data_IF_304379987604
#
_entry.id   IF_304379987604
#
_cell.length_a   1.000
_cell.length_b   1.000
_cell.length_c   1.000
_cell.angle_alpha   90.00
_cell.angle_beta   90.00
_cell.angle_gamma   90.00
#
_symmetry.space_group_name_H-M   'P 1'
#
loop_
_entity.id
_entity.type
_entity.pdbx_description
1 polymer ?
#
# COMPACT_ATOMS: atom_id res chain seq x y z
N UNK A 1 17.19 -49.64 36.07
CA UNK A 1 17.00 -49.77 34.59
C UNK A 1 18.29 -49.06 33.96
N UNK A 2 18.84 -49.35 33.14
CA UNK A 2 20.20 -48.67 32.85
C UNK A 2 20.04 -47.80 31.51
N UNK A 3 19.93 -46.02 31.75
CA UNK A 3 20.35 -45.71 30.27
C UNK A 3 21.75 -45.17 30.02
N UNK A 4 21.74 -46.25 28.92
CA UNK A 4 23.62 -45.72 28.16
C UNK A 4 23.56 -44.36 27.42
N UNK A 5 24.14 -44.03 27.35
CA UNK A 5 24.75 -42.45 26.70
C UNK A 5 25.04 -43.47 25.39
N UNK A 6 25.28 -43.17 24.27
CA UNK A 6 25.91 -43.29 23.61
C UNK A 6 26.45 -42.03 22.77
N UNK A 7 27.59 -41.70 22.85
CA UNK A 7 28.22 -40.24 22.17
C UNK A 7 28.95 -40.99 20.85
N UNK A 8 28.34 -40.73 20.04
CA UNK A 8 28.51 -40.56 18.43
C UNK A 8 29.90 -39.52 18.22
N UNK A 9 31.26 -39.84 18.33
CA UNK A 9 32.31 -39.22 17.84
C UNK A 9 31.95 -39.32 15.83
N UNK A 10 32.37 -38.05 15.52
CA UNK A 10 32.83 -38.18 13.76
C UNK A 10 33.97 -37.52 13.94
N UNK A 11 34.94 -38.01 13.36
CA UNK A 11 36.41 -37.54 12.57
C UNK A 11 36.16 -36.80 11.40
N UNK A 12 36.51 -35.57 11.21
CA UNK A 12 36.60 -35.10 9.66
C UNK A 12 38.31 -34.63 9.34
N UNK A 13 38.18 -35.58 8.47
CA UNK A 13 39.59 -35.77 7.66
C UNK A 13 39.83 -34.42 7.10
N UNK A 14 41.00 -33.47 6.99
CA UNK A 14 41.17 -32.37 6.08
C UNK A 14 41.75 -33.38 5.09
N UNK A 15 41.59 -32.84 3.56
CA UNK A 15 42.27 -34.04 2.49
C UNK A 15 42.87 -32.46 1.67
N UNK A 16 44.51 -31.22 2.03
CA UNK A 16 44.98 -30.79 1.30
C UNK A 16 44.92 -31.30 -0.27
N UNK A 17 44.85 -30.71 -1.35
CA UNK A 17 45.43 -31.64 -2.59
C UNK A 17 45.34 -29.98 -3.50
N UNK A 18 47.03 -29.92 -3.64
CA UNK A 18 46.98 -28.76 -4.60
C UNK A 18 47.70 -29.09 -5.69
N UNK A 19 46.70 -29.16 -6.17
CA UNK A 19 47.45 -29.37 -8.40
C UNK A 19 47.74 -27.84 -8.83
N UNK A 20 49.24 -28.11 -9.22
CA UNK A 20 49.79 -26.90 -9.86
C UNK A 20 50.27 -26.98 -11.55
N UNK A 21 49.60 -26.95 -12.71
CA UNK A 21 49.75 -26.91 -13.98
C UNK A 21 49.21 -25.19 -13.98
N UNK A 22 49.91 -24.42 -15.29
CA UNK A 22 50.72 -24.77 -16.08
C UNK A 22 50.38 -23.75 -17.10
N UNK A 23 51.49 -22.95 -17.63
CA UNK A 23 51.64 -21.64 -18.24
C UNK A 23 51.24 -22.45 -20.24
N UNK A 24 49.57 -21.33 -20.50
CA UNK A 24 49.65 -21.04 -22.18
C UNK A 24 49.83 -20.33 -22.50
N UNK A 25 50.92 -19.52 -23.02
CA UNK A 25 49.99 -18.21 -23.95
C UNK A 25 50.42 -18.80 -24.99
N UNK A 26 48.94 -18.64 -26.53
CA UNK A 26 48.94 -18.60 -27.21
C UNK A 26 48.70 -17.78 -28.20
N UNK A 27 49.55 -16.59 -28.62
CA UNK A 27 49.40 -15.77 -28.71
C UNK A 27 48.76 -16.15 -30.75
N UNK A 28 47.34 -15.91 -30.90
CA UNK A 28 46.90 -15.82 -32.10
C UNK A 28 47.26 -14.67 -33.01
N UNK A 29 47.93 -14.84 -34.10
CA UNK A 29 48.18 -13.44 -34.82
C UNK A 29 46.70 -12.77 -35.33
N UNK A 30 47.11 -11.30 -35.40
CA UNK A 30 46.20 -10.23 -36.40
C UNK A 30 45.48 -10.76 -37.49
N UNK A 31 44.49 -11.22 -37.96
CA UNK A 31 44.04 -10.77 -39.52
C UNK A 31 43.21 -9.18 -39.49
N UNK A 32 44.16 -8.38 -40.41
CA UNK A 32 43.30 -7.06 -40.70
C UNK A 32 42.49 -7.29 -42.30
N UNK A 33 41.28 -7.32 -42.21
CA UNK A 33 40.48 -7.26 -43.30
C UNK A 33 39.83 -5.65 -43.21
N UNK A 34 39.51 -5.24 -44.03
CA UNK A 34 39.93 -3.93 -44.57
C UNK A 34 38.56 -3.26 -44.70
N UNK A 35 38.13 -2.39 -44.78
CA UNK A 35 37.05 -1.14 -44.66
C UNK A 35 36.07 -1.46 -45.80
N UNK A 36 34.68 -1.11 -44.85
CA UNK A 36 33.60 -0.73 -45.49
C UNK A 36 32.79 0.62 -44.77
N UNK A 37 33.02 1.75 -45.47
CA UNK A 37 32.46 3.16 -44.60
C UNK A 37 30.97 3.34 -45.28
N UNK A 38 30.12 2.55 -44.66
CA UNK A 38 28.87 2.11 -44.23
C UNK A 38 28.07 3.72 -43.88
N UNK A 39 27.23 4.51 -44.73
CA UNK A 39 26.70 5.63 -44.11
C UNK A 39 26.36 5.90 -42.99
N UNK A 40 26.77 7.03 -42.00
CA UNK A 40 26.27 7.48 -40.91
C UNK A 40 24.87 8.21 -41.18
N UNK A 41 23.31 7.33 -41.33
CA UNK A 41 22.38 7.87 -41.29
C UNK A 41 22.57 8.98 -40.00
N UNK A 42 22.37 9.86 -40.10
CA UNK A 42 22.91 11.26 -39.02
C UNK A 42 21.78 11.29 -37.97
N UNK A 43 21.77 10.11 -37.14
CA UNK A 43 21.33 10.37 -35.34
C UNK A 43 21.39 11.89 -35.26
N UNK A 44 20.06 12.60 -35.62
CA UNK A 44 20.31 14.01 -34.98
C UNK A 44 19.89 14.15 -33.52
N UNK A 45 21.38 14.03 -32.82
CA UNK A 45 21.90 14.51 -31.30
C UNK A 45 21.99 15.64 -31.36
N UNK A 46 20.23 15.71 -30.26
CA UNK A 46 20.15 16.84 -30.10
C UNK A 46 21.35 18.05 -29.03
N UNK A 47 21.93 18.83 -29.65
CA UNK A 47 23.37 19.50 -29.30
C UNK A 47 22.80 19.81 -27.45
N UNK A 48 21.59 20.09 -26.91
CA UNK A 48 21.23 20.50 -25.83
C UNK A 48 21.72 18.88 -24.62
N UNK A 49 21.84 17.91 -25.45
CA UNK A 49 22.27 16.69 -24.18
C UNK A 49 23.72 16.80 -24.01
N UNK A 50 24.79 17.11 -24.63
CA UNK A 50 26.07 16.79 -24.80
C UNK A 50 26.49 17.35 -23.34
N UNK A 51 25.58 18.73 -23.47
CA UNK A 51 25.78 19.51 -22.07
C UNK A 51 24.90 18.86 -20.70
N UNK A 52 24.09 18.09 -20.51
CA UNK A 52 23.96 17.26 -19.60
C UNK A 52 24.24 15.97 -19.40
N UNK A 53 24.81 15.10 -20.16
CA UNK A 53 25.64 14.15 -20.10
C UNK A 53 26.94 14.72 -19.37
N UNK A 54 27.72 15.95 -19.48
CA UNK A 54 28.89 16.20 -19.13
C UNK A 54 28.46 16.67 -17.78
N UNK A 55 27.34 16.91 -17.02
CA UNK A 55 27.36 17.42 -15.96
C UNK A 55 26.80 16.39 -14.82
N UNK A 56 26.58 15.14 -15.73
CA UNK A 56 25.61 13.76 -14.97
C UNK A 56 27.03 13.12 -13.85
N UNK A 57 26.16 12.96 -12.76
CA UNK A 57 27.76 12.11 -11.59
C UNK A 57 28.10 10.78 -12.69
N UNK A 58 29.11 10.51 -12.26
CA UNK A 58 29.74 9.31 -12.68
C UNK A 58 29.02 8.15 -11.77
N UNK A 59 28.57 7.81 -10.81
CA UNK A 59 27.72 6.97 -10.47
C UNK A 59 26.79 6.80 -11.25
N UNK A 60 26.01 7.94 -12.23
CA UNK A 60 24.90 7.35 -13.16
C UNK A 60 25.49 7.03 -14.27
N UNK A 61 26.38 8.15 -14.66
CA UNK A 61 27.23 7.72 -15.97
C UNK A 61 27.83 6.27 -16.38
N UNK A 62 28.38 5.70 -15.56
CA UNK A 62 28.72 3.92 -14.85
C UNK A 62 27.25 3.35 -14.94
N UNK A 63 25.99 3.60 -14.16
CA UNK A 63 24.99 2.87 -14.61
C UNK A 63 24.49 2.80 -15.80
N UNK A 64 24.00 4.19 -16.68
CA UNK A 64 23.58 3.71 -18.09
C UNK A 64 24.63 3.12 -18.66
N UNK A 65 26.13 3.09 -18.88
CA UNK A 65 27.02 2.49 -19.43
C UNK A 65 27.02 0.96 -19.28
N UNK A 66 26.72 -0.02 -17.89
CA UNK A 66 26.32 -0.97 -18.55
C UNK A 66 24.92 -1.73 -18.34
N UNK A 67 23.92 -0.32 -18.51
CA UNK A 67 22.44 -0.73 -18.40
C UNK A 67 21.99 0.41 -19.22
N UNK A 68 22.30 0.19 -21.02
CA UNK A 68 21.91 1.22 -21.82
C UNK A 68 19.95 1.26 -21.63
N UNK A 69 19.81 2.60 -21.68
CA UNK A 69 18.68 3.02 -21.41
C UNK A 69 17.50 2.36 -22.43
N UNK A 70 17.69 1.93 -23.67
CA UNK A 70 17.06 1.08 -24.83
C UNK A 70 16.49 0.31 -24.35
N UNK A 71 16.60 -0.77 -23.11
CA UNK A 71 16.44 -2.16 -22.98
C UNK A 71 15.75 -1.83 -21.34
N UNK A 72 16.26 -0.73 -20.60
CA UNK A 72 16.47 -1.06 -19.13
C UNK A 72 15.46 0.21 -18.94
N UNK A 73 15.15 1.79 -19.23
CA UNK A 73 14.36 2.57 -19.04
C UNK A 73 12.71 2.35 -18.78
N UNK A 74 12.17 3.44 -18.08
CA UNK A 74 10.70 3.05 -18.14
C UNK A 74 9.85 2.97 -19.36
N UNK A 75 10.72 4.38 -19.86
CA UNK A 75 10.18 4.66 -21.68
C UNK A 75 9.73 3.29 -22.43
N UNK A 76 11.26 2.57 -22.70
CA UNK A 76 11.80 1.57 -23.73
C UNK A 76 11.35 0.26 -23.78
N UNK A 77 10.72 -0.12 -22.41
CA UNK A 77 9.61 -1.10 -22.24
C UNK A 77 8.32 -0.93 -22.83
N UNK A 78 7.79 -2.05 -23.71
CA UNK A 78 7.15 -1.81 -24.12
C UNK A 78 5.49 -1.73 -23.10
N UNK A 79 4.67 -0.74 -23.39
CA UNK A 79 3.13 -0.09 -22.61
C UNK A 79 2.46 -1.19 -22.41
N UNK A 80 2.42 -2.54 -20.98
CA UNK A 80 1.59 -3.24 -20.72
C UNK A 80 0.54 -2.59 -20.59
N UNK A 81 0.48 -1.17 -21.16
CA UNK A 81 -1.14 -0.77 -21.60
C UNK A 81 -2.49 -1.81 -22.12
N UNK A 82 -1.60 -2.67 -22.21
CA UNK A 82 -2.53 -4.02 -23.03
C UNK A 82 -3.36 -4.53 -21.66
N UNK A 83 -3.72 -4.06 -21.22
CA UNK A 83 -5.01 -4.87 -20.04
C UNK A 83 -5.55 -5.95 -20.83
N UNK A 84 -5.85 -7.48 -20.34
CA UNK A 84 -6.99 -8.27 -21.02
C UNK A 84 -8.12 -7.62 -21.42
N UNK A 85 -8.60 -7.52 -22.42
CA UNK A 85 -10.09 -7.14 -22.85
C UNK A 85 -11.01 -7.01 -22.24
N UNK A 86 -10.80 -8.20 -21.25
CA UNK A 86 -12.42 -8.31 -20.36
C UNK A 86 -12.14 -7.12 -18.80
N UNK A 87 -11.89 -5.78 -19.97
CA UNK A 87 -12.37 -4.95 -18.75
C UNK A 87 -12.81 -3.38 -18.72
N UNK A 88 -12.72 -3.04 -20.67
CA UNK A 88 -13.27 -1.88 -21.38
C UNK A 88 -14.78 -2.04 -20.81
N UNK A 89 -15.56 -2.89 -21.48
CA UNK A 89 -17.02 -2.61 -21.60
C UNK A 89 -17.63 -2.62 -20.14
N UNK A 90 -17.33 -1.74 -19.02
CA UNK A 90 -18.06 -1.45 -18.05
C UNK A 90 -17.81 -0.10 -17.84
N UNK A 91 -17.42 0.73 -18.61
CA UNK A 91 -17.04 1.89 -18.48
C UNK A 91 -17.67 3.03 -19.56
N UNK A 92 -17.81 2.46 -21.00
CA UNK A 92 -18.38 3.06 -21.84
C UNK A 92 -20.09 3.13 -21.85
N UNK A 93 -20.88 2.40 -20.65
CA UNK A 93 -22.46 2.33 -20.61
C UNK A 93 -23.38 3.63 -20.15
N UNK A 94 -22.49 4.73 -19.55
CA UNK A 94 -23.56 5.35 -18.74
C UNK A 94 -22.98 6.57 -19.14
N UNK A 95 -23.08 7.13 -20.58
CA UNK A 95 -23.14 7.96 -21.52
C UNK A 95 -24.23 8.21 -22.18
N UNK A 96 -24.83 9.39 -22.62
CA UNK A 96 -26.06 9.50 -23.42
C UNK A 96 -27.29 8.90 -23.61
N UNK A 97 -28.22 9.21 -22.94
CA UNK A 97 -29.53 9.42 -23.41
C UNK A 97 -30.46 10.68 -22.15
N UNK A 98 -30.72 11.54 -22.51
CA UNK A 98 -31.32 12.67 -22.99
C UNK A 98 -32.91 12.71 -23.26
N UNK A 99 -33.25 14.01 -23.15
CA UNK A 99 -34.69 14.82 -23.14
C UNK A 99 -35.32 14.77 -21.52
N UNK A 100 -35.30 16.52 -21.74
CA UNK A 100 -37.05 16.73 -21.37
C UNK A 100 -38.20 16.13 -22.42
N UNK A 101 -39.34 16.10 -21.75
CA UNK A 101 -40.33 17.51 -21.70
C UNK A 101 -41.29 18.08 -20.93
N UNK A 102 -41.28 19.24 -20.68
CA UNK A 102 -43.03 20.58 -20.36
C UNK A 102 -43.91 19.42 -19.53
N UNK A 103 -44.22 21.35 -19.22
CA UNK A 103 -45.56 21.67 -18.23
C UNK A 103 -46.79 21.53 -19.31
N UNK A 104 -47.76 22.20 -19.10
CA UNK A 104 -48.41 23.36 -17.92
C UNK A 104 -49.25 23.44 -16.85
N UNK A 105 -49.64 23.83 -16.27
CA UNK A 105 -51.08 24.49 -15.85
C UNK A 105 -51.90 23.13 -15.01
N UNK A 106 -52.90 23.83 -13.94
CA UNK A 106 -53.44 24.95 -13.39
C UNK A 106 -54.49 24.20 -12.50
N UNK A 107 -55.06 25.88 -11.63
CA UNK A 107 -56.10 25.54 -10.76
C UNK A 107 -55.81 25.13 -9.22
N UNK A 108 -56.67 24.65 -8.03
CA UNK A 108 -57.25 26.50 -7.40
C UNK A 108 -58.30 25.82 -6.66
N UNK A 109 -57.83 26.83 -5.04
CA UNK A 109 -58.58 26.94 -3.60
C UNK A 109 -58.66 26.07 -3.11
N UNK A 110 -59.55 25.21 -2.06
CA UNK A 110 -59.94 27.14 -0.88
C UNK A 110 -59.62 26.67 0.32
N UNK A 111 -60.14 27.33 1.28
CA UNK A 111 -59.89 27.80 2.82
C UNK A 111 -60.48 26.13 3.57
N UNK A 112 -60.96 26.48 4.68
CA UNK A 112 -60.46 27.06 6.18
C UNK A 112 -60.69 26.21 6.96
N UNK A 113 -60.69 26.26 8.30
CA UNK A 113 -60.59 27.65 9.45
C UNK A 113 -60.33 27.05 11.20
N UNK A 114 -59.12 27.70 11.75
CA UNK A 114 -58.91 27.98 13.11
C UNK A 114 -59.07 26.74 13.83
N UNK A 115 -58.63 26.04 15.24
CA UNK A 115 -58.33 27.87 16.55
C UNK A 115 -57.25 27.04 17.28
N UNK A 116 -56.77 27.64 18.35
CA UNK A 116 -56.34 27.89 19.68
C UNK A 116 -55.70 26.45 20.44
N UNK A 117 -54.92 26.46 21.20
CA UNK A 117 -53.87 27.49 21.73
C UNK A 117 -53.00 26.51 22.94
N UNK A 118 -51.48 26.69 23.90
CA UNK A 118 -51.32 28.13 24.04
C UNK A 118 -50.11 27.76 24.87
N UNK A 119 -49.20 29.00 24.29
CA UNK A 119 -47.78 28.71 25.12
C UNK A 119 -47.20 30.02 25.21
N UNK A 120 -46.49 30.70 26.58
CA UNK A 120 -46.12 32.21 26.52
C UNK A 120 -44.42 31.98 26.36
N UNK A 121 -43.91 33.21 26.23
CA UNK A 121 -42.52 33.73 25.67
C UNK A 121 -41.33 32.93 26.32
N UNK A 122 -39.46 33.22 25.79
CA UNK A 122 -39.24 34.42 25.52
C UNK A 122 -37.89 34.39 24.69
N UNK A 123 -38.54 35.30 23.63
CA UNK A 123 -36.68 36.10 22.70
C UNK A 123 -35.49 34.70 22.69
N UNK A 124 -35.33 34.98 21.12
CA UNK A 124 -34.63 35.56 20.80
C UNK A 124 -33.27 36.22 20.74
N UNK A 125 -32.23 36.13 20.53
CA UNK A 125 -31.68 36.06 18.78
C UNK A 125 -30.35 35.25 18.61
N UNK A 126 -29.98 35.13 17.64
CA UNK A 126 -29.80 35.48 16.06
C UNK A 126 -28.64 34.84 15.58
N UNK A 127 -28.43 33.69 14.46
CA UNK A 127 -27.56 33.53 13.25
C UNK A 127 -25.98 33.75 13.47
N UNK A 128 -25.15 33.00 13.59
CA UNK A 128 -24.10 32.51 12.19
C UNK A 128 -23.68 31.43 11.90
N UNK A 129 -24.45 30.67 11.58
CA UNK A 129 -24.12 29.33 11.37
C UNK A 129 -24.04 29.12 10.05
N UNK A 130 -23.52 29.82 8.54
CA UNK A 130 -23.80 29.46 7.79
C UNK A 130 -22.44 29.07 7.06
N UNK A 131 -21.52 29.19 7.55
CA UNK A 131 -19.68 28.81 6.93
C UNK A 131 -19.06 27.96 7.61
N UNK A 132 -20.05 26.84 7.84
CA UNK A 132 -18.94 25.54 7.80
C UNK A 132 -19.66 24.39 7.00
N UNK A 133 -20.34 24.19 5.68
CA UNK A 133 -20.93 23.62 4.81
C UNK A 133 -19.72 22.56 4.28
N UNK A 134 -18.73 23.68 3.90
CA UNK A 134 -17.89 23.31 2.57
C UNK A 134 -17.20 21.91 3.19
N UNK A 135 -16.90 21.56 4.62
CA UNK A 135 -15.43 21.00 4.62
C UNK A 135 -16.09 19.38 5.51
N UNK A 136 -17.50 19.27 5.03
CA UNK A 136 -17.96 17.75 5.75
C UNK A 136 -17.80 16.68 4.01
N UNK A 137 -17.06 17.06 2.98
CA UNK A 137 -16.83 16.62 2.15
C UNK A 137 -15.48 15.64 1.97
N UNK A 138 -15.24 15.36 3.07
CA UNK A 138 -14.11 14.98 3.42
C UNK A 138 -14.41 13.53 4.01
N UNK A 139 -13.83 11.99 3.73
CA UNK A 139 -14.15 10.94 4.20
C UNK A 139 -13.41 10.90 5.37
N UNK A 140 -14.17 11.21 6.53
CA UNK A 140 -13.58 10.73 8.19
C UNK A 140 -12.45 9.69 7.81
N UNK A 141 -11.02 9.68 8.64
CA UNK A 141 -10.66 8.58 8.68
C UNK A 141 -11.07 7.53 10.24
N UNK A 142 -12.12 7.89 11.11
CA UNK A 142 -12.72 7.34 11.82
C UNK A 142 -14.11 6.89 11.11
N UNK A 143 -14.34 5.58 10.84
CA UNK A 143 -15.75 4.78 10.52
C UNK A 143 -16.93 5.37 11.73
N UNK A 144 -17.87 5.97 11.09
CA UNK A 144 -19.04 6.40 11.81
C UNK A 144 -19.57 5.69 12.59
N UNK A 145 -19.33 4.48 12.55
CA UNK A 145 -20.55 3.24 13.19
C UNK A 145 -19.54 2.27 14.05
N UNK A 146 -19.59 2.19 14.84
CA UNK A 146 -18.89 0.87 16.24
C UNK A 146 -19.28 -0.25 15.28
N UNK A 147 -20.51 -0.67 14.87
CA UNK A 147 -20.20 -2.02 14.38
C UNK A 147 -20.49 -2.23 12.93
N UNK A 148 -19.44 -1.21 12.11
CA UNK A 148 -19.67 -1.24 11.00
C UNK A 148 -18.49 -2.63 10.43
N UNK A 149 -18.36 -3.81 9.58
CA UNK A 149 -17.17 -4.51 9.72
C UNK A 149 -16.61 -3.51 8.75
N UNK A 150 -15.40 -3.42 8.73
CA UNK A 150 -13.94 -2.75 7.98
C UNK A 150 -14.21 -3.43 6.37
N UNK A 151 -13.57 -2.79 5.95
CA UNK A 151 -13.42 -3.24 4.96
C UNK A 151 -12.91 -4.72 3.79
N UNK A 152 -13.38 -5.44 3.19
CA UNK A 152 -12.12 -6.82 2.86
C UNK A 152 -11.35 -6.31 1.86
N UNK A 153 -10.44 -6.80 2.18
CA UNK A 153 -9.11 -6.84 1.49
C UNK A 153 -9.21 -6.93 0.08
N UNK A 154 -8.44 -6.43 -0.81
CA UNK A 154 -8.61 -7.03 -2.31
C UNK A 154 -7.92 -7.73 -2.58
N UNK A 155 -8.37 -9.11 -3.36
CA UNK A 155 -7.66 -10.70 -3.35
C UNK A 155 -6.15 -10.56 -4.22
N UNK A 156 -5.01 -10.99 -3.15
CA UNK A 156 -3.31 -10.42 -3.66
C UNK A 156 -3.09 -11.33 -4.81
N UNK A 157 -4.02 -11.54 -5.77
CA UNK A 157 -3.86 -12.19 -6.91
C UNK A 157 -4.32 -11.41 -7.89
N UNK A 158 -4.78 -10.97 -7.77
CA UNK A 158 -5.44 -9.38 -8.36
C UNK A 158 -4.60 -8.62 -9.35
N UNK A 159 -4.18 -8.34 -10.33
CA UNK A 159 -3.23 -7.58 -10.85
C UNK A 159 -3.82 -6.37 -10.80
N UNK A 160 -2.60 -5.49 -10.51
CA UNK A 160 -2.58 -3.96 -9.55
C UNK A 160 -1.80 -3.05 -10.72
N UNK A 161 -1.87 -2.13 -11.03
CA UNK A 161 -1.47 -1.18 -11.52
C UNK A 161 0.28 -1.00 -11.09
N UNK A 162 1.03 -1.08 -10.15
CA UNK A 162 1.97 -1.00 -9.49
C UNK A 162 2.40 -2.59 -9.50
N UNK A 163 1.92 -3.37 -9.76
CA UNK A 163 2.56 -4.39 -9.82
C UNK A 163 2.75 -4.74 -11.39
N UNK A 164 2.34 -4.43 -12.24
CA UNK A 164 2.91 -3.69 -13.93
C UNK A 164 3.99 -3.62 -13.83
N UNK A 165 3.86 -2.47 -13.37
CA UNK A 165 5.53 -1.71 -13.54
C UNK A 165 6.70 -2.55 -12.87
N UNK A 166 6.60 -3.49 -12.32
CA UNK A 166 7.42 -4.45 -11.56
C UNK A 166 7.35 -5.47 -12.58
N UNK A 167 7.37 -5.23 -13.17
CA UNK A 167 7.91 -6.38 -14.68
C UNK A 167 9.00 -6.96 -14.96
N UNK A 168 9.41 -7.41 -15.85
CA UNK A 168 10.79 -8.20 -15.90
C UNK A 168 10.73 -8.78 -17.30
N UNK A 169 11.36 -8.43 -18.43
CA UNK A 169 11.94 -9.32 -19.62
C UNK A 169 12.82 -10.76 -19.35
N UNK A 170 12.92 -11.52 -19.75
CA UNK A 170 13.75 -12.85 -19.70
C UNK A 170 15.26 -12.66 -20.27
N UNK A 171 15.23 -11.89 -21.55
CA UNK A 171 16.47 -11.27 -21.86
C UNK A 171 16.92 -10.07 -21.15
N UNK A 172 16.51 -9.18 -20.81
CA UNK A 172 16.84 -7.87 -20.37
C UNK A 172 16.18 -7.41 -18.81
N UNK A 173 16.84 -8.65 -17.80
CA UNK A 173 16.35 -8.74 -16.40
C UNK A 173 16.55 -7.74 -15.63
N UNK A 174 15.80 -6.70 -15.06
CA UNK A 174 15.62 -5.69 -14.29
C UNK A 174 16.69 -5.58 -13.20
N UNK A 175 17.83 -4.58 -13.38
CA UNK A 175 18.47 -5.09 -11.96
C UNK A 175 18.13 -4.47 -10.36
N UNK A 176 16.95 -3.70 -10.52
CA UNK A 176 16.42 -3.22 -9.42
C UNK A 176 15.57 -4.04 -8.42
N UNK A 177 15.32 -5.63 -9.88
CA UNK A 177 14.39 -6.65 -8.86
C UNK A 177 15.01 -7.73 -8.75
N UNK A 178 14.65 -8.42 -7.96
CA UNK A 178 15.21 -10.07 -7.38
C UNK A 178 14.52 -10.89 -8.31
N UNK A 179 15.91 -11.38 -9.02
CA UNK A 179 15.40 -12.39 -10.06
C UNK A 179 15.24 -13.92 -9.85
N UNK A 180 14.22 -14.96 -10.38
CA UNK A 180 14.33 -16.28 -10.03
C UNK A 180 14.99 -17.49 -11.11
N UNK A 181 15.70 -17.79 -10.15
CA UNK A 181 16.98 -18.96 -10.86
C UNK A 181 16.73 -20.14 -10.72
N UNK A 182 15.93 -20.85 -11.07
CA UNK A 182 14.93 -22.07 -11.20
C UNK A 182 14.16 -22.03 -9.89
N UNK A 183 14.50 -22.84 -8.43
CA UNK A 183 14.02 -23.20 -7.86
C UNK A 183 14.32 -21.70 -6.35
N UNK A 184 15.40 -21.20 -6.95
CA UNK A 184 16.10 -20.14 -5.81
C UNK A 184 16.44 -19.05 -6.25
N UNK A 185 15.87 -18.02 -5.63
CA UNK A 185 15.26 -16.46 -6.11
C UNK A 185 17.15 -15.57 -5.65
N UNK A 186 17.43 -14.69 -6.01
CA UNK A 186 18.12 -13.99 -6.28
C UNK A 186 17.92 -12.64 -6.35
N UNK A 187 19.07 -11.78 -4.98
CA UNK A 187 18.77 -10.66 -4.65
C UNK A 187 19.09 -9.39 -5.87
N UNK A 188 19.00 -8.01 -6.00
CA UNK A 188 18.35 -6.91 -6.82
C UNK A 188 19.99 -7.06 -7.18
N UNK A 189 20.78 -6.98 -8.71
CA UNK A 189 21.92 -6.21 -8.96
C UNK A 189 22.10 -4.91 -7.67
N UNK A 190 21.64 -4.16 -7.46
CA UNK A 190 21.61 -2.34 -6.99
C UNK A 190 20.68 -2.94 -5.71
N UNK A 191 21.22 -3.07 -4.48
CA UNK A 191 20.65 -3.22 -2.87
C UNK A 191 19.27 -1.40 -3.35
N UNK A 192 18.68 -2.04 -2.30
CA UNK A 192 17.72 -1.01 -2.21
C UNK A 192 17.93 0.21 -1.55
N UNK A 193 18.83 0.49 -1.06
CA UNK A 193 19.82 1.92 -0.66
C UNK A 193 20.38 2.31 -2.25
N UNK A 194 21.35 1.73 -3.28
CA UNK A 194 22.04 2.14 -3.94
C UNK A 194 20.71 2.55 -5.06
N UNK A 195 19.53 1.65 -5.17
CA UNK A 195 18.56 1.93 -6.11
C UNK A 195 17.84 3.72 -5.77
N UNK A 196 17.46 3.59 -4.43
CA UNK A 196 17.25 4.99 -3.31
C UNK A 196 18.58 6.00 -3.86
N UNK A 197 20.05 5.96 -4.28
CA UNK A 197 21.21 6.77 -4.16
C UNK A 197 20.45 7.55 -5.98
N UNK A 198 20.52 6.38 -6.43
CA UNK A 198 20.37 6.14 -8.33
C UNK A 198 19.37 6.89 -8.30
N UNK A 199 18.16 7.03 -7.73
CA UNK A 199 17.09 7.33 -7.86
C UNK A 199 17.10 8.98 -7.56
N UNK A 200 17.41 9.22 -6.43
CA UNK A 200 17.55 10.45 -6.06
C UNK A 200 19.22 11.31 -6.55
N UNK A 201 19.65 10.89 -7.20
CA UNK A 201 20.81 11.73 -8.08
C UNK A 201 20.07 11.68 -9.33
N UNK A 202 19.13 11.29 -9.83
CA UNK A 202 18.54 10.89 -11.33
C UNK A 202 17.33 12.09 -11.09
N UNK A 203 16.75 12.23 -10.36
CA UNK A 203 15.77 13.24 -9.69
C UNK A 203 16.47 14.44 -9.97
N UNK A 204 17.35 14.89 -9.15
CA UNK A 204 18.53 16.24 -9.44
C UNK A 204 18.48 16.54 -10.69
N UNK A 205 18.88 15.25 -11.28
CA UNK A 205 19.22 16.01 -13.07
C UNK A 205 18.31 15.60 -13.66
N UNK A 206 16.69 15.43 -14.05
CA UNK A 206 15.81 15.09 -14.66
C UNK A 206 15.65 13.55 -15.25
N UNK A 207 16.85 13.13 -15.15
CA UNK A 207 16.57 11.50 -15.83
C UNK A 207 16.26 10.50 -15.29
N UNK A 208 15.12 10.57 -14.29
CA UNK A 208 14.67 9.35 -13.52
C UNK A 208 13.99 8.47 -14.32
N UNK A 209 13.56 8.46 -15.66
CA UNK A 209 13.03 8.65 -16.71
C UNK A 209 13.72 7.24 -17.12
N UNK A 210 14.81 7.34 -17.76
CA UNK A 210 15.79 6.46 -17.95
C UNK A 210 16.38 5.34 -17.42
N UNK A 211 16.05 5.36 -15.65
CA UNK A 211 16.76 4.72 -14.94
C UNK A 211 15.52 3.52 -15.42
N UNK A 212 15.47 2.03 -15.32
CA UNK A 212 14.89 1.01 -14.65
C UNK A 212 13.22 1.58 -13.73
N UNK A 213 12.60 1.41 -14.11
CA UNK A 213 11.25 0.97 -12.65
C UNK A 213 11.53 0.18 -11.65
N UNK A 214 11.84 0.35 -10.32
CA UNK A 214 11.77 -0.77 -9.37
C UNK A 214 11.08 0.09 -7.95
N UNK A 215 11.45 -0.72 -7.33
CA UNK A 215 10.53 -0.38 -5.92
C UNK A 215 10.62 1.60 -5.08
N UNK A 216 11.15 1.84 -5.93
CA UNK A 216 11.82 3.44 -5.47
C UNK A 216 11.73 4.53 -6.52
N UNK A 217 10.96 4.28 -7.58
CA UNK A 217 11.10 5.40 -8.39
C UNK A 217 9.60 6.32 -8.26
N UNK A 218 8.86 7.41 -8.52
CA UNK A 218 8.44 8.06 -8.59
C UNK A 218 6.92 7.56 -8.89
N UNK A 219 7.22 7.26 -9.94
CA UNK A 219 5.85 6.26 -10.71
C UNK A 219 5.27 5.35 -10.03
N UNK A 220 6.26 4.46 -9.77
CA UNK A 220 5.67 3.30 -9.04
C UNK A 220 5.08 3.49 -7.08
N UNK A 221 5.90 4.47 -6.64
CA UNK A 221 5.48 4.79 -5.66
C UNK A 221 3.98 5.89 -5.15
N UNK A 222 4.17 6.74 -6.75
CA UNK A 222 2.74 7.26 -6.54
C UNK A 222 1.54 6.25 -6.95
N UNK A 223 1.59 5.62 -8.50
CA UNK A 223 0.55 4.52 -8.72
C UNK A 223 0.49 3.50 -7.51
N UNK A 224 1.47 2.82 -6.76
CA UNK A 224 0.82 2.48 -5.39
C UNK A 224 0.35 3.10 -4.17
N UNK A 225 0.41 4.64 -4.06
CA UNK A 225 -0.10 5.44 -3.45
C UNK A 225 -1.84 5.36 -3.49
N UNK A 226 -1.74 6.26 -5.17
CA UNK A 226 -3.24 6.12 -5.52
C UNK A 226 -4.24 4.84 -4.95
N UNK A 227 -3.15 3.42 -5.60
CA UNK A 227 -4.52 2.47 -5.54
C UNK A 227 -4.36 1.74 -3.93
N UNK A 228 -3.68 1.96 -3.33
CA UNK A 228 -3.69 1.29 -1.85
C UNK A 228 -3.51 2.58 -0.72
N UNK A 229 -4.12 3.80 -0.82
CA UNK A 229 -3.85 4.81 0.02
C UNK A 229 -3.22 4.26 1.22
N UNK A 230 -3.36 4.49 2.59
CA UNK A 230 -2.92 4.61 3.88
C UNK A 230 -3.57 2.90 4.65
N UNK A 231 -2.43 1.78 4.33
CA UNK A 231 -2.80 1.08 4.52
C UNK A 231 -2.52 0.01 6.11
N UNK A 232 -2.15 0.93 7.03
CA UNK A 232 -1.84 0.93 8.55
C UNK A 232 -2.69 -0.01 9.12
N UNK A 233 -2.56 -1.08 9.79
CA UNK A 233 -3.58 -1.58 10.58
C UNK A 233 -4.12 -0.64 12.05
N UNK A 234 -5.59 -0.25 11.68
CA UNK A 234 -6.08 0.38 12.91
C UNK A 234 -6.21 2.02 12.06
N UNK A 235 -5.41 2.37 11.07
CA UNK A 235 -5.92 3.74 10.70
C UNK A 235 -5.77 3.92 9.14
N UNK A 236 -5.88 2.65 8.36
CA UNK A 236 -5.60 2.49 7.32
C UNK A 236 -7.01 2.26 6.78
N UNK A 237 -7.10 2.87 5.10
CA UNK A 237 -8.58 3.00 4.81
C UNK A 237 -9.59 1.66 5.18
N UNK A 238 -10.36 1.71 5.53
CA UNK A 238 -11.85 1.00 5.93
C UNK A 238 -10.99 -0.20 7.05
N UNK A 239 -9.91 0.28 7.69
CA UNK A 239 -9.75 -0.73 8.87
C UNK A 239 -10.09 0.19 10.41
N UNK A 240 -10.33 -0.65 11.19
CA UNK A 240 -10.99 -0.12 12.49
C UNK A 240 -9.78 -0.05 14.07
N UNK A 241 -9.82 0.88 14.78
CA UNK A 241 -8.75 0.74 15.73
C UNK A 241 -9.49 -0.22 16.67
N UNK A 242 -8.53 -1.02 17.85
CA UNK A 242 -8.79 -1.92 18.57
C UNK A 242 -9.80 -1.47 19.31
N UNK A 243 -9.19 -0.62 20.25
CA UNK A 243 -9.69 0.03 21.73
C UNK A 243 -9.04 -0.42 22.49
N UNK A 244 -8.48 0.52 23.81
CA UNK A 244 -8.17 0.00 24.91
C UNK A 244 -8.66 -0.99 25.49
N UNK A 245 -7.82 -1.77 26.87
CA UNK A 245 -8.45 -2.75 27.11
C UNK A 245 -9.52 -1.93 28.11
N UNK A 246 -9.86 -0.85 28.89
CA UNK A 246 -10.94 -0.45 29.81
C UNK A 246 -11.90 0.29 28.39
N UNK A 247 -12.11 0.70 27.54
CA UNK A 247 -13.17 1.30 26.76
C UNK A 247 -13.91 -0.28 26.36
N UNK A 248 -13.19 -1.30 26.15
CA UNK A 248 -13.68 -2.54 25.47
C UNK A 248 -14.26 -3.22 26.64
N UNK A 249 -14.28 -2.71 27.97
CA UNK A 249 -15.20 -3.21 29.28
C UNK A 249 -15.64 -2.09 29.95
N UNK A 250 -15.82 -0.98 29.00
CA UNK A 250 -16.31 -0.26 29.98
C UNK A 250 -18.30 -0.55 30.20
N UNK A 251 -18.69 -0.79 29.21
CA UNK A 251 -20.03 -1.20 28.77
C UNK A 251 -20.13 -2.49 30.03
N UNK A 252 -19.48 -4.05 29.83
CA UNK A 252 -19.28 -4.80 30.62
C UNK A 252 -19.23 -4.22 32.43
N UNK A 253 -18.15 -3.53 32.55
CA UNK A 253 -18.30 -3.11 33.94
C UNK A 253 -19.41 -2.27 34.73
N UNK A 254 -19.73 -1.90 34.32
CA UNK A 254 -21.07 -0.66 34.21
C UNK A 254 -22.22 -1.32 33.93
N UNK A 255 -22.55 -2.42 33.40
CA UNK A 255 -23.54 -3.55 33.24
C UNK A 255 -23.45 -4.69 35.02
N UNK A 256 -22.04 -5.19 35.23
CA UNK A 256 -21.76 -5.63 36.38
C UNK A 256 -22.32 -4.58 37.53
N UNK A 257 -22.04 -3.55 37.55
CA UNK A 257 -22.18 -2.21 38.68
C UNK A 257 -23.57 -2.55 38.72
N UNK A 258 -24.46 -2.12 37.60
CA UNK A 258 -25.91 -1.50 37.62
C UNK A 258 -26.41 -2.75 38.45
N UNK A 259 -26.48 -4.00 37.83
CA UNK A 259 -26.85 -5.27 38.18
C UNK A 259 -26.53 -5.75 39.60
N UNK A 260 -25.11 -5.39 40.37
CA UNK A 260 -24.76 -5.41 41.84
C UNK A 260 -25.44 -4.28 42.75
N UNK A 261 -25.79 -3.37 42.15
CA UNK A 261 -26.54 -2.29 42.90
C UNK A 261 -28.48 -2.52 42.56
N UNK A 262 -28.53 -3.60 41.86
CA UNK A 262 -30.04 -3.61 42.09
C UNK A 262 -29.89 -5.00 42.81
N UNK A 263 -28.95 -5.64 42.86
CA UNK A 263 -29.17 -7.24 43.70
C UNK A 263 -28.85 -6.88 45.13
N UNK A 264 -28.19 -5.76 45.59
CA UNK A 264 -27.50 -5.51 47.10
C UNK A 264 -28.46 -4.98 47.84
N UNK A 265 -30.11 -4.79 47.80
CA UNK A 265 -31.06 -4.46 48.52
C UNK A 265 -31.50 -5.82 49.13
N UNK A 266 -31.60 -6.90 48.00
CA UNK A 266 -31.97 -8.09 49.01
C UNK A 266 -31.06 -8.96 49.17
N UNK A 267 -29.43 -8.57 49.02
CA UNK A 267 -28.43 -9.33 49.64
C UNK A 267 -28.62 -8.61 51.09
N UNK A 268 -28.28 -7.79 51.10
CA UNK A 268 -28.72 -6.55 52.64
C UNK A 268 -29.32 -7.46 53.22
N UNK A 269 -31.05 -7.63 52.61
CA UNK A 269 -32.21 -8.10 53.31
C UNK A 269 -31.74 -10.23 53.93
N UNK A 270 -31.54 -10.58 53.18
CA UNK A 270 -31.17 -12.32 53.23
C UNK A 270 -29.59 -12.35 54.33
N UNK A 271 -28.74 -11.43 53.88
CA UNK A 271 -27.51 -11.20 55.07
C UNK A 271 -28.13 -10.53 56.63
N UNK A 272 -28.68 -9.63 56.77
CA UNK A 272 -29.04 -9.36 58.05
C UNK A 272 -30.53 -10.43 58.50
N UNK A 273 -31.11 -11.08 57.68
CA UNK A 273 -32.31 -12.22 58.19
C UNK A 273 -31.15 -13.19 58.14
N UNK A 274 -29.94 -13.68 58.05
CA UNK A 274 -28.91 -14.87 58.19
C UNK A 274 -28.61 -14.71 59.56
N UNK A 275 -28.22 -13.08 60.46
CA UNK A 275 -27.58 -13.48 61.54
C UNK A 275 -26.20 -12.90 61.03
N UNK A 276 -26.29 -11.83 60.20
CA UNK A 276 -25.06 -11.06 60.04
C UNK A 276 -23.73 -11.89 59.96
N UNK A 277 -23.65 -12.74 59.17
CA UNK A 277 -22.62 -13.25 58.79
C UNK A 277 -22.44 -14.93 59.40
N UNK A 278 -23.08 -14.97 60.57
CA UNK A 278 -23.04 -16.48 60.97
C UNK A 278 -23.55 -17.51 60.31
N UNK A 279 -24.46 -17.52 59.46
CA UNK A 279 -24.54 -18.54 58.52
C UNK A 279 -24.31 -18.24 57.06
N UNK A 280 -23.52 -17.36 56.89
CA UNK A 280 -22.92 -17.17 55.73
C UNK A 280 -22.08 -17.88 54.60
N UNK A 281 -22.16 -18.35 53.83
CA UNK A 281 -21.42 -19.43 53.10
C UNK A 281 -21.02 -18.96 51.63
N UNK A 282 -21.36 -17.30 51.36
CA UNK A 282 -21.60 -16.84 49.87
C UNK A 282 -20.28 -15.27 50.05
N UNK A 283 -19.41 -15.82 50.63
CA UNK A 283 -18.01 -14.98 50.31
C UNK A 283 -17.32 -14.68 49.06
N UNK A 284 -16.95 -13.71 48.89
CA UNK A 284 -16.17 -13.38 47.95
C UNK A 284 -15.10 -13.84 47.56
N UNK A 285 -14.57 -14.54 46.33
CA UNK A 285 -13.05 -15.16 46.34
C UNK A 285 -12.34 -13.84 46.16
N UNK A 286 -10.75 -14.31 46.53
CA UNK A 286 -9.75 -13.10 46.31
C UNK A 286 -9.14 -14.34 45.00
#
# INVERSE_FOLDING_TARGET
MSATLAIRSTAKSVATGAAKLARGKTSIKLLSTQTTPTTPAQNLVSTSELGIVSTLPQRLLNFFAKYPPEHYSGVARPSLMTLPPAMTESVEAEAETTTEPAGPESTEAVAEKQSEAESEETTTTTTTAAAVAGLNKLPSPYTPNRDAKGTKKPDPTVWSPSKALLQTSKEYPNPFLPTKHGKKWWGPKYSLRMQADLVKLAKKHGVEELLPIGRKSTIFNETRRMERGLAIKGTGIGQKVKGHKWERLMETKLEERRKAMMEMPELIRLWKQRGHGRGWKKWPKR
#
